data_IF_434177499424
#
_entry.id   IF_434177499424
#
_cell.length_a   1.000
_cell.length_b   1.000
_cell.length_c   1.000
_cell.angle_alpha   90.00
_cell.angle_beta   90.00
_cell.angle_gamma   90.00
#
_symmetry.space_group_name_H-M   'P 1'
#
loop_
_entity.id
_entity.type
_entity.pdbx_description
1 polymer ?
#
# COMPACT_ATOMS: atom_id res chain seq x y z
N UNK A 1 2.23 -42.31 -79.64
CA UNK A 1 3.83 -42.88 -79.31
C UNK A 1 5.11 -42.33 -79.35
N UNK A 2 5.70 -42.51 -78.78
CA UNK A 2 7.29 -42.06 -78.21
C UNK A 2 7.22 -40.47 -77.54
N UNK A 3 7.59 -40.60 -75.70
CA UNK A 3 9.09 -40.57 -75.45
C UNK A 3 9.92 -39.90 -75.99
N UNK A 4 11.01 -39.06 -75.05
CA UNK A 4 11.74 -39.46 -74.10
C UNK A 4 12.22 -38.21 -73.34
N UNK A 5 12.62 -38.57 -71.91
CA UNK A 5 12.68 -37.40 -71.38
C UNK A 5 14.49 -36.87 -71.68
N UNK A 6 14.82 -35.39 -70.82
CA UNK A 6 16.19 -35.75 -69.75
C UNK A 6 16.45 -34.48 -69.48
N UNK A 7 16.30 -34.34 -67.91
CA UNK A 7 18.13 -34.07 -67.60
C UNK A 7 18.41 -32.49 -67.70
N UNK A 8 19.01 -31.98 -66.98
CA UNK A 8 19.53 -31.80 -66.13
C UNK A 8 20.26 -30.17 -65.32
N UNK A 9 20.15 -30.62 -63.76
CA UNK A 9 21.50 -29.29 -63.72
C UNK A 9 21.28 -28.64 -62.56
N UNK A 10 21.48 -28.88 -61.61
CA UNK A 10 22.34 -27.93 -60.14
C UNK A 10 22.96 -26.79 -60.59
N UNK A 11 23.07 -25.83 -60.27
CA UNK A 11 24.44 -24.94 -59.71
C UNK A 11 24.04 -23.49 -59.13
N UNK A 12 24.06 -22.89 -57.84
CA UNK A 12 24.34 -21.63 -57.20
C UNK A 12 23.61 -20.80 -57.80
N UNK A 13 23.58 -19.68 -56.85
CA UNK A 13 23.71 -18.45 -56.62
C UNK A 13 23.07 -17.31 -55.21
N UNK A 14 23.85 -17.12 -54.20
CA UNK A 14 23.65 -16.40 -53.10
C UNK A 14 22.74 -15.53 -53.01
N UNK A 15 22.23 -14.88 -52.39
CA UNK A 15 21.33 -13.40 -51.85
C UNK A 15 21.00 -13.90 -50.04
N UNK A 16 21.93 -12.69 -49.57
CA UNK A 16 21.90 -11.96 -48.35
C UNK A 16 21.11 -11.35 -48.59
N UNK A 17 19.70 -11.12 -47.60
CA UNK A 17 18.63 -10.43 -47.36
C UNK A 17 18.76 -10.00 -45.84
N UNK A 18 19.58 -8.52 -46.09
CA UNK A 18 19.33 -7.79 -44.78
C UNK A 18 17.71 -7.28 -44.59
N UNK A 19 17.03 -7.26 -43.45
CA UNK A 19 16.05 -6.41 -43.33
C UNK A 19 16.04 -5.67 -41.98
N UNK A 20 15.91 -4.52 -42.39
CA UNK A 20 15.83 -3.28 -41.72
C UNK A 20 14.18 -2.99 -41.51
N UNK A 21 14.03 -3.08 -40.48
CA UNK A 21 12.57 -2.59 -40.07
C UNK A 21 12.21 -2.72 -38.13
N UNK A 22 12.30 -1.61 -37.73
CA UNK A 22 11.83 -0.97 -36.65
C UNK A 22 10.79 -1.57 -35.86
N UNK A 23 11.10 -1.86 -34.68
CA UNK A 23 10.82 -2.67 -33.51
C UNK A 23 10.66 -1.39 -32.05
N UNK A 24 9.98 -0.85 -31.96
CA UNK A 24 9.68 0.27 -30.80
C UNK A 24 10.64 -0.49 -29.57
N UNK A 25 11.83 0.98 -29.25
CA UNK A 25 12.10 1.63 -28.02
C UNK A 25 11.23 2.04 -27.14
N UNK A 26 10.25 1.34 -26.80
CA UNK A 26 9.46 1.96 -25.60
C UNK A 26 10.43 1.86 -24.44
N UNK A 27 10.23 3.36 -23.51
CA UNK A 27 10.56 3.29 -22.83
C UNK A 27 9.58 2.97 -21.74
N UNK A 28 9.98 1.45 -21.42
CA UNK A 28 9.53 0.86 -19.68
C UNK A 28 9.65 1.76 -18.98
N UNK A 29 8.83 2.91 -18.44
CA UNK A 29 8.86 3.31 -17.17
C UNK A 29 9.23 2.27 -15.91
N UNK A 30 10.36 2.18 -16.15
CA UNK A 30 11.07 1.22 -14.82
C UNK A 30 10.32 2.16 -13.61
N UNK A 31 9.21 1.53 -12.96
CA UNK A 31 8.99 1.94 -11.47
C UNK A 31 9.95 2.03 -11.03
N UNK A 32 10.52 2.71 -10.67
CA UNK A 32 11.77 3.17 -9.32
C UNK A 32 10.83 2.86 -8.53
N UNK A 33 11.04 1.32 -8.04
CA UNK A 33 10.49 0.55 -7.19
C UNK A 33 11.99 1.02 -5.90
N UNK A 34 11.27 2.09 -5.38
CA UNK A 34 11.91 2.81 -3.76
C UNK A 34 12.36 1.89 -2.86
N UNK A 35 13.77 1.04 -2.76
CA UNK A 35 14.11 0.38 -2.04
C UNK A 35 13.95 1.20 -1.16
N UNK A 36 12.54 1.39 -0.15
CA UNK A 36 12.57 1.77 0.95
C UNK A 36 13.09 0.61 2.16
N UNK A 37 14.26 1.29 2.84
CA UNK A 37 14.76 0.69 3.53
C UNK A 37 13.34 0.36 4.84
N UNK A 38 13.14 -1.01 5.56
CA UNK A 38 12.13 -1.24 6.43
C UNK A 38 13.42 -1.57 7.82
N UNK A 39 12.62 -0.53 8.59
CA UNK A 39 13.00 -0.86 10.32
C UNK A 39 11.85 -1.53 11.02
N UNK A 40 12.61 -2.93 11.56
CA UNK A 40 11.76 -3.29 12.28
C UNK A 40 11.98 -3.52 14.30
N UNK A 41 10.94 -3.02 14.90
CA UNK A 41 10.76 -2.53 15.87
C UNK A 41 11.43 -1.25 16.44
N UNK A 42 11.73 -0.17 15.83
CA UNK A 42 13.05 0.60 16.28
C UNK A 42 12.80 1.10 17.82
N UNK A 43 13.74 1.38 18.23
CA UNK A 43 13.85 2.14 19.31
C UNK A 43 12.81 3.42 19.73
N UNK A 44 12.10 3.52 20.97
CA UNK A 44 11.02 4.57 20.83
C UNK A 44 12.15 6.34 20.62
N UNK A 45 11.48 7.08 19.76
CA UNK A 45 12.20 8.32 19.37
C UNK A 45 13.03 8.40 18.22
N UNK A 46 13.26 7.13 17.63
CA UNK A 46 13.72 6.82 16.71
C UNK A 46 13.03 7.72 15.07
N UNK A 47 13.88 8.04 14.51
CA UNK A 47 13.90 9.00 12.90
C UNK A 47 13.60 8.00 12.01
N UNK A 48 12.31 8.54 11.22
CA UNK A 48 11.71 7.44 10.00
C UNK A 48 12.38 7.35 8.87
N UNK A 49 12.87 9.05 8.54
CA UNK A 49 13.88 9.34 7.53
C UNK A 49 13.27 8.81 6.20
N UNK A 50 11.87 8.63 6.05
CA UNK A 50 10.98 8.26 5.19
C UNK A 50 11.03 6.59 4.22
N UNK A 51 11.90 5.88 5.66
CA UNK A 51 11.74 4.51 5.67
C UNK A 51 10.19 4.27 5.59
N UNK A 52 9.87 2.88 5.67
CA UNK A 52 8.91 1.51 6.36
C UNK A 52 9.63 1.31 7.56
N UNK A 53 8.21 1.54 8.53
CA UNK A 53 8.34 1.00 9.33
C UNK A 53 7.81 -0.53 9.78
N UNK A 54 8.25 -1.65 10.32
CA UNK A 54 7.65 -2.81 10.89
C UNK A 54 7.19 -2.55 12.76
N UNK A 55 6.06 -2.80 13.21
CA UNK A 55 6.18 -3.47 14.66
C UNK A 55 5.57 -4.31 14.88
N UNK A 56 5.66 -5.28 15.15
CA UNK A 56 5.73 -7.25 15.89
C UNK A 56 5.21 -7.47 16.80
N UNK A 57 5.74 -6.36 17.82
CA UNK A 57 5.65 -6.71 19.80
C UNK A 57 4.29 -6.22 20.09
N UNK A 58 3.63 -7.12 20.60
CA UNK A 58 2.50 -7.24 21.56
C UNK A 58 2.88 -5.96 22.72
N UNK A 59 1.93 -5.58 23.53
CA UNK A 59 1.93 -4.47 24.48
C UNK A 59 3.51 -3.60 25.18
N UNK A 60 3.73 -2.97 24.07
CA UNK A 60 4.64 -2.21 23.19
C UNK A 60 4.30 -0.81 22.90
N UNK A 61 4.92 0.16 23.56
CA UNK A 61 4.90 1.51 23.00
C UNK A 61 5.71 2.23 21.58
N UNK A 62 5.95 2.63 20.66
CA UNK A 62 6.58 3.87 20.29
C UNK A 62 6.41 5.08 19.52
N UNK A 63 7.53 6.08 19.77
CA UNK A 63 7.55 7.04 19.54
C UNK A 63 8.28 7.45 18.27
N UNK A 64 8.16 7.49 17.15
CA UNK A 64 8.39 8.00 15.58
C UNK A 64 8.50 8.96 15.33
N UNK A 65 9.78 9.77 15.15
CA UNK A 65 9.88 11.06 14.32
C UNK A 65 9.80 11.60 12.88
N UNK A 66 9.50 12.94 12.64
CA UNK A 66 9.60 12.90 10.61
C UNK A 66 8.58 12.19 9.62
N UNK A 67 9.01 11.78 8.88
CA UNK A 67 8.49 11.10 8.07
C UNK A 67 8.63 10.11 7.44
N UNK A 68 7.66 9.32 7.90
CA UNK A 68 7.58 7.33 7.83
C UNK A 68 6.81 7.16 6.14
N UNK A 69 7.24 6.39 5.77
CA UNK A 69 7.02 5.24 4.33
C UNK A 69 5.70 5.39 5.31
N UNK A 70 5.66 3.60 4.82
CA UNK A 70 5.02 3.02 5.73
C UNK A 70 4.59 2.39 6.85
N UNK A 71 3.90 2.32 7.69
CA UNK A 71 3.61 1.87 8.93
C UNK A 71 3.07 0.37 8.82
N UNK A 72 3.79 -0.82 8.72
CA UNK A 72 3.49 -1.48 9.74
C UNK A 72 3.33 -2.33 10.52
N UNK A 73 1.73 -2.85 10.83
CA UNK A 73 1.70 -3.16 12.72
C UNK A 73 1.05 -3.87 12.54
N UNK A 74 2.03 -5.54 13.10
CA UNK A 74 1.05 -6.46 13.39
C UNK A 74 1.40 -7.05 14.94
N UNK A 75 0.86 -6.38 15.83
CA UNK A 75 0.86 -6.10 16.79
C UNK A 75 -0.47 -5.72 18.13
N UNK A 76 -0.83 -6.20 19.15
CA UNK A 76 -1.95 -6.09 20.00
C UNK A 76 -1.66 -5.14 21.44
N UNK A 77 -2.40 -4.49 21.69
CA UNK A 77 -2.13 -3.60 23.41
C UNK A 77 -1.39 -2.76 23.26
N UNK A 78 -0.55 -1.98 22.23
CA UNK A 78 0.32 -1.28 22.11
C UNK A 78 -0.14 0.33 21.68
N UNK A 79 0.84 0.71 21.96
CA UNK A 79 0.52 2.24 21.51
C UNK A 79 1.55 2.76 20.31
N UNK A 80 1.28 3.79 18.97
CA UNK A 80 2.09 4.38 18.02
C UNK A 80 1.73 5.80 18.33
N UNK A 81 2.94 6.58 18.28
CA UNK A 81 2.87 7.94 18.16
C UNK A 81 4.15 8.13 17.35
N UNK A 82 3.60 8.98 15.86
CA UNK A 82 4.17 9.09 14.95
C UNK A 82 3.62 10.79 14.30
N UNK A 83 4.55 11.65 13.79
CA UNK A 83 4.50 13.01 12.96
C UNK A 83 3.26 12.72 11.46
N UNK A 84 3.99 11.88 11.00
CA UNK A 84 3.75 11.95 9.19
C UNK A 84 4.05 10.66 8.77
N UNK A 85 2.45 9.91 8.29
CA UNK A 85 3.27 8.73 7.28
C UNK A 85 2.68 8.56 5.90
N UNK A 86 3.19 8.38 4.77
CA UNK A 86 3.01 8.25 3.71
C UNK A 86 1.34 6.97 3.87
N UNK A 87 1.47 5.89 4.25
CA UNK A 87 0.43 4.64 4.81
C UNK A 87 0.68 3.95 6.38
N UNK A 88 -0.32 3.65 6.98
CA UNK A 88 -0.24 2.46 7.81
C UNK A 88 -1.34 1.43 7.72
N UNK A 89 -1.14 0.42 7.94
CA UNK A 89 -1.39 -0.64 7.82
C UNK A 89 -1.36 -1.68 8.98
N UNK A 90 -2.52 -2.01 9.70
CA UNK A 90 -2.85 -2.68 10.76
C UNK A 90 -3.47 -4.20 11.14
N UNK A 91 -3.07 -4.56 11.55
CA UNK A 91 -3.58 -6.21 12.10
C UNK A 91 -2.75 -6.08 13.89
N UNK A 92 -4.34 -5.88 14.28
CA UNK A 92 -4.16 -6.21 15.69
C UNK A 92 -4.87 -5.45 16.46
N UNK A 93 -5.11 -6.11 17.50
CA UNK A 93 -6.29 -5.67 18.80
C UNK A 93 -6.17 -4.57 19.85
N UNK A 94 -6.73 -3.94 19.90
CA UNK A 94 -6.72 -2.83 21.71
C UNK A 94 -5.45 -2.26 21.11
N UNK A 95 -5.40 -1.40 20.30
CA UNK A 95 -4.08 -0.59 19.73
C UNK A 95 -4.85 0.76 19.54
N UNK A 96 -3.28 1.65 19.98
CA UNK A 96 -3.81 2.89 19.61
C UNK A 96 -2.70 3.65 18.89
N UNK A 97 -3.06 4.21 17.92
CA UNK A 97 -2.53 5.21 17.12
C UNK A 97 -2.89 6.98 16.97
N UNK A 98 -1.27 7.58 16.89
CA UNK A 98 -1.78 8.95 16.99
C UNK A 98 -0.46 9.35 16.09
N UNK A 99 -1.19 10.18 14.68
CA UNK A 99 -0.82 10.87 13.54
C UNK A 99 -0.71 12.13 13.17
N UNK A 100 -0.30 12.84 12.56
CA UNK A 100 -0.79 14.51 12.45
C UNK A 100 -1.15 14.12 11.15
N UNK A 101 -0.42 13.67 10.27
CA UNK A 101 -0.55 13.75 8.72
C UNK A 101 -0.42 12.02 7.70
N UNK A 102 -1.75 11.22 7.53
CA UNK A 102 -1.55 10.06 7.01
C UNK A 102 -2.07 10.28 5.42
N UNK A 103 -1.49 9.64 4.39
CA UNK A 103 -2.22 9.18 3.20
C UNK A 103 -3.03 8.35 3.16
N UNK A 104 -2.64 6.85 3.72
CA UNK A 104 -3.68 6.13 3.48
C UNK A 104 -3.74 5.04 5.02
N UNK A 105 -4.89 4.93 5.58
CA UNK A 105 -5.31 4.04 6.22
C UNK A 105 -6.13 2.67 6.20
N UNK A 106 -5.28 1.32 6.09
CA UNK A 106 -6.02 -0.03 6.59
C UNK A 106 -5.60 -0.81 7.61
N UNK A 107 -6.94 -1.01 8.51
CA UNK A 107 -7.39 -1.47 9.84
C UNK A 107 -7.83 -3.16 9.28
N UNK A 108 -7.16 -4.13 9.77
CA UNK A 108 -7.37 -5.46 10.33
C UNK A 108 -7.65 -5.77 11.58
N UNK A 109 -8.37 -6.22 12.35
CA UNK A 109 -8.59 -6.42 13.68
C UNK A 109 -9.64 -5.65 14.19
N UNK A 110 -9.54 -5.54 16.08
CA UNK A 110 -10.89 -4.87 16.77
C UNK A 110 -10.20 -4.45 17.68
N UNK A 111 -11.10 -3.51 18.09
CA UNK A 111 -11.02 -2.59 19.43
C UNK A 111 -9.76 -1.82 19.76
N UNK A 112 -9.67 -0.96 18.01
CA UNK A 112 -8.27 -0.42 18.29
C UNK A 112 -9.20 1.44 17.85
N UNK A 113 -7.91 1.87 18.59
CA UNK A 113 -8.30 3.52 18.43
C UNK A 113 -7.51 4.20 17.97
N UNK A 114 -8.00 4.96 16.58
CA UNK A 114 -6.97 6.01 15.86
C UNK A 114 -7.36 7.38 16.06
N UNK A 115 -6.27 7.88 16.75
CA UNK A 115 -6.42 10.34 16.72
C UNK A 115 -5.49 10.29 15.29
N UNK A 116 -6.49 11.16 14.78
CA UNK A 116 -5.63 11.53 13.32
C UNK A 116 -5.86 12.23 12.88
N UNK A 117 -5.04 13.47 12.53
CA UNK A 117 -5.60 14.60 11.90
C UNK A 117 -5.89 15.01 10.59
N UNK A 118 -5.35 14.52 9.79
CA UNK A 118 -5.60 14.69 8.25
C UNK A 118 -5.30 12.95 8.08
N UNK A 119 -6.54 12.43 6.74
CA UNK A 119 -6.37 11.39 6.27
C UNK A 119 -7.33 11.51 4.95
N UNK A 120 -6.38 10.74 3.88
CA UNK A 120 -6.78 10.39 2.61
C UNK A 120 -8.23 9.60 2.46
N UNK A 121 -7.53 7.95 2.85
CA UNK A 121 -8.73 6.85 2.69
C UNK A 121 -8.15 6.04 4.35
N UNK A 122 -9.22 6.22 4.61
CA UNK A 122 -9.67 5.09 6.01
C UNK A 122 -10.44 3.83 4.99
N UNK A 123 -9.91 2.74 5.21
CA UNK A 123 -10.09 1.20 4.92
C UNK A 123 -10.27 0.11 6.29
N UNK A 124 -11.54 -0.12 6.75
CA UNK A 124 -11.37 -0.74 8.21
C UNK A 124 -12.00 -2.26 7.42
N UNK A 125 -11.75 -2.95 7.46
CA UNK A 125 -12.04 -4.46 7.34
C UNK A 125 -12.36 -5.17 8.88
N UNK A 126 -12.16 -4.67 9.73
CA UNK A 126 -12.07 -5.09 11.30
C UNK A 126 -13.19 -4.96 11.99
N UNK A 127 -13.68 -4.79 13.20
CA UNK A 127 -14.64 -4.62 14.17
C UNK A 127 -14.25 -3.69 14.91
N UNK A 128 -15.57 -2.66 15.68
CA UNK A 128 -15.18 -1.97 16.45
C UNK A 128 -14.56 -1.10 16.66
N UNK A 129 -13.90 -0.92 15.74
CA UNK A 129 -12.31 0.35 15.71
C UNK A 129 -13.08 1.59 15.56
N UNK A 130 -12.62 2.74 16.29
CA UNK A 130 -12.66 3.87 16.55
C UNK A 130 -11.59 4.89 15.71
N UNK A 131 -11.81 5.26 14.66
CA UNK A 131 -11.32 6.43 14.18
C UNK A 131 -11.85 7.80 14.79
N UNK A 132 -10.77 8.84 15.34
CA UNK A 132 -11.37 10.25 15.34
C UNK A 132 -10.46 11.15 14.93
N UNK A 133 -10.48 11.78 13.74
CA UNK A 133 -10.01 12.40 12.43
C UNK A 133 -10.76 14.06 12.55
N UNK A 134 -10.07 15.15 12.28
CA UNK A 134 -10.24 16.17 11.68
C UNK A 134 -10.95 16.41 10.03
N UNK A 135 -9.79 15.37 9.54
CA UNK A 135 -10.49 15.74 7.39
C UNK A 135 -9.83 14.41 7.35
N UNK A 136 -10.89 13.69 6.68
CA UNK A 136 -10.74 12.39 6.06
C UNK A 136 -12.06 12.67 4.50
N UNK A 137 -10.81 12.15 3.55
CA UNK A 137 -11.71 12.50 1.91
C UNK A 137 -12.71 11.15 1.69
N UNK A 138 -12.10 9.85 2.31
CA UNK A 138 -13.29 8.75 2.15
C UNK A 138 -12.83 7.96 3.39
N UNK A 139 -14.07 7.54 3.43
CA UNK A 139 -14.08 5.78 4.20
C UNK A 139 -14.66 4.84 3.60
N UNK A 140 -14.51 3.48 3.85
CA UNK A 140 -14.41 2.27 3.53
C UNK A 140 -14.66 1.23 4.22
N UNK A 141 -16.00 0.78 5.12
CA UNK A 141 -15.93 -0.07 5.73
C UNK A 141 -16.29 -1.53 4.83
N UNK A 142 -15.76 -2.93 5.34
CA UNK A 142 -16.00 -3.75 5.38
C UNK A 142 -15.82 -4.67 6.40
N UNK A 143 -15.63 -4.42 7.64
CA UNK A 143 -16.44 -5.09 8.92
C UNK A 143 -17.37 -4.63 9.53
N UNK A 144 -17.90 -4.50 10.98
CA UNK A 144 -18.96 -3.80 11.50
C UNK A 144 -18.56 -3.26 12.71
N UNK A 145 -19.52 -2.77 13.45
CA UNK A 145 -19.43 -1.70 14.75
C UNK A 145 -18.84 -0.79 14.67
N UNK A 146 -17.97 -0.38 13.38
CA UNK A 146 -16.53 0.72 13.07
C UNK A 146 -16.88 2.30 13.73
N UNK A 147 -16.87 3.05 14.20
CA UNK A 147 -16.84 4.53 13.99
C UNK A 147 -15.88 5.13 13.47
N UNK A 148 -15.85 6.27 12.52
CA UNK A 148 -14.86 7.14 11.91
C UNK A 148 -15.40 8.26 12.00
N UNK A 149 -15.48 9.35 13.30
CA UNK A 149 -15.41 10.39 13.95
C UNK A 149 -14.54 11.92 13.20
N UNK A 150 -14.84 11.91 11.63
CA UNK A 150 -14.12 13.02 11.15
C UNK A 150 -14.92 14.61 11.44
N UNK A 151 -14.21 15.53 11.38
CA UNK A 151 -14.93 16.84 11.04
C UNK A 151 -15.50 17.10 9.92
N UNK A 152 -14.87 16.56 8.89
CA UNK A 152 -15.19 16.40 7.14
C UNK A 152 -16.40 16.04 7.00
N UNK A 153 -16.89 15.74 5.77
CA UNK A 153 -17.70 15.03 4.90
C UNK A 153 -17.14 14.20 4.13
N UNK A 154 -16.55 12.83 4.37
CA UNK A 154 -15.97 11.97 3.67
C UNK A 154 -16.79 11.07 2.82
N UNK A 155 -16.71 10.74 1.47
CA UNK A 155 -17.42 9.71 0.46
C UNK A 155 -16.99 8.55 1.66
N UNK A 156 -18.49 7.86 1.02
CA UNK A 156 -18.63 6.84 2.08
C UNK A 156 -19.01 5.64 1.60
N UNK A 157 -18.15 4.34 1.59
CA UNK A 157 -18.49 2.74 0.55
C UNK A 157 -18.72 2.00 1.88
N UNK A 158 -19.44 1.60 2.61
CA UNK A 158 -20.13 0.70 3.89
C UNK A 158 -20.57 -0.62 2.78
N UNK A 159 -19.78 -1.83 3.19
CA UNK A 159 -19.97 -3.09 2.78
C UNK A 159 -20.51 -4.45 4.11
N UNK A 160 -20.48 -3.40 5.27
CA UNK A 160 -20.53 -4.04 6.67
C UNK A 160 -22.07 -3.69 7.21
N UNK A 161 -22.14 -4.10 8.67
CA UNK A 161 -22.97 -3.63 9.12
C UNK A 161 -23.16 -3.08 10.93
N UNK A 162 -23.56 -1.88 11.06
CA UNK A 162 -23.51 -1.21 12.20
C UNK A 162 -22.55 0.04 12.56
N UNK A 163 -21.72 0.29 11.43
CA UNK A 163 -20.71 1.02 11.02
C UNK A 163 -21.45 2.50 11.28
N UNK A 164 -20.71 3.64 11.41
CA UNK A 164 -20.78 4.95 11.82
C UNK A 164 -20.04 5.73 11.38
N UNK A 165 -20.03 6.76 10.71
CA UNK A 165 -19.50 8.53 10.12
C UNK A 165 -20.48 9.31 10.82
N UNK A 166 -19.67 9.96 12.16
CA UNK A 166 -20.19 11.39 12.40
C UNK A 166 -19.77 12.14 12.73
#
# INVERSE_FOLDING_TARGET
MRAVRSIASLFALYSIAALSGCGADGPAAQALSAVSSTVTDPTSGADCDGKDVRLTRDDSEWILHGNCGTGTITASRGAMNLDNARSIRMEGSNFTVLNKQLGQLSVTGHDNTLNLSTVDSVDIQGNKNLVLAREVKQVRFSGNDNTVNPSSKPTLDDRGSDNKVM
#
